data_IF_662904656577
#
_entry.id   IF_662904656577
#
_cell.length_a   1.000
_cell.length_b   1.000
_cell.length_c   1.000
_cell.angle_alpha   90.00
_cell.angle_beta   90.00
_cell.angle_gamma   90.00
#
_symmetry.space_group_name_H-M   'P 1'
#
loop_
_entity.id
_entity.type
_entity.pdbx_description
1 polymer ?
#
# COMPACT_ATOMS: atom_id res chain seq x y z
N UNK A 1 -67.72 -60.79 31.81
CA UNK A 1 -67.29 -59.59 31.05
C UNK A 1 -65.78 -58.80 31.94
N UNK A 2 -64.83 -59.67 31.02
CA UNK A 2 -63.62 -59.16 31.28
C UNK A 2 -62.96 -57.58 30.92
N UNK A 3 -62.29 -57.00 32.02
CA UNK A 3 -61.94 -56.05 31.33
C UNK A 3 -60.31 -55.91 31.47
N UNK A 4 -59.51 -56.02 30.13
CA UNK A 4 -58.18 -55.73 30.27
C UNK A 4 -58.02 -54.34 30.39
N UNK A 5 -57.03 -54.72 31.63
CA UNK A 5 -56.28 -53.24 31.88
C UNK A 5 -54.94 -52.90 30.76
N UNK A 6 -54.81 -51.94 30.15
CA UNK A 6 -53.83 -51.90 29.31
C UNK A 6 -52.83 -50.86 29.92
N UNK A 7 -50.97 -51.35 30.77
CA UNK A 7 -50.60 -50.81 31.22
C UNK A 7 -49.64 -49.98 30.35
N UNK A 8 -49.89 -48.93 30.26
CA UNK A 8 -48.56 -47.89 29.19
C UNK A 8 -47.37 -47.83 29.78
N UNK A 9 -45.98 -47.95 29.53
CA UNK A 9 -44.88 -48.29 30.12
C UNK A 9 -44.45 -46.75 29.27
N UNK A 10 -44.45 -45.84 30.07
CA UNK A 10 -43.68 -44.68 29.95
C UNK A 10 -42.07 -44.11 30.11
N UNK A 11 -41.60 -44.45 28.58
CA UNK A 11 -39.48 -44.78 28.45
C UNK A 11 -39.35 -43.28 28.67
N UNK A 12 -39.03 -42.58 30.13
CA UNK A 12 -38.44 -41.21 30.68
C UNK A 12 -36.60 -41.40 29.48
N UNK A 13 -36.87 -40.18 28.55
CA UNK A 13 -35.28 -40.40 27.54
C UNK A 13 -34.43 -39.36 28.87
N UNK A 14 -33.23 -40.47 29.56
CA UNK A 14 -32.59 -39.82 29.79
C UNK A 14 -31.26 -38.86 29.24
N UNK A 15 -31.78 -37.92 29.67
CA UNK A 15 -30.75 -36.92 29.25
C UNK A 15 -29.42 -36.47 29.81
N UNK A 16 -28.56 -36.79 28.71
CA UNK A 16 -27.23 -37.12 28.90
C UNK A 16 -26.74 -35.76 29.06
N UNK A 17 -26.78 -34.60 30.26
CA UNK A 17 -26.61 -33.59 30.48
C UNK A 17 -24.33 -34.06 30.08
N UNK A 18 -24.28 -33.58 29.02
CA UNK A 18 -22.85 -33.05 28.78
C UNK A 18 -22.18 -32.09 29.98
N UNK A 19 -21.42 -32.40 30.95
CA UNK A 19 -20.72 -31.54 32.07
C UNK A 19 -19.69 -30.92 31.46
N UNK A 20 -20.04 -29.75 30.10
CA UNK A 20 -19.03 -28.89 29.61
C UNK A 20 -17.92 -28.78 31.01
N UNK A 21 -17.14 -28.88 30.60
CA UNK A 21 -15.87 -28.73 31.99
C UNK A 21 -15.46 -26.74 31.98
N UNK A 22 -15.70 -26.62 32.62
CA UNK A 22 -15.18 -24.93 32.14
C UNK A 22 -14.08 -24.30 31.60
N UNK A 23 -14.17 -23.55 30.86
CA UNK A 23 -12.86 -23.58 29.80
C UNK A 23 -11.56 -22.91 30.93
N UNK A 24 -10.41 -23.26 30.45
CA UNK A 24 -8.97 -22.61 31.63
C UNK A 24 -9.12 -21.59 31.29
N UNK A 25 -9.01 -20.93 32.73
CA UNK A 25 -8.84 -19.52 32.87
C UNK A 25 -7.63 -18.96 31.91
N UNK A 26 -8.02 -17.86 31.03
CA UNK A 26 -7.50 -17.64 30.19
C UNK A 26 -6.79 -15.73 29.88
N UNK A 27 -5.82 -15.45 29.45
CA UNK A 27 -5.40 -13.83 29.37
C UNK A 27 -5.61 -13.64 27.70
N UNK A 28 -5.97 -12.35 27.71
CA UNK A 28 -6.69 -12.00 26.04
C UNK A 28 -5.67 -10.80 25.93
N UNK A 29 -4.77 -10.60 25.20
CA UNK A 29 -4.28 -9.33 25.11
C UNK A 29 -3.73 -8.74 23.76
N UNK A 30 -4.37 -7.25 23.41
CA UNK A 30 -4.37 -6.70 22.23
C UNK A 30 -2.41 -5.43 22.27
N UNK A 31 -1.93 -5.98 21.85
CA UNK A 31 -0.68 -4.94 21.09
C UNK A 31 -0.52 -4.76 19.78
N UNK A 32 -0.40 -3.00 20.06
CA UNK A 32 0.61 -2.89 18.25
C UNK A 32 1.70 -1.74 18.72
N UNK A 33 2.19 -2.11 17.53
CA UNK A 33 3.50 -1.75 17.33
C UNK A 33 3.66 -1.21 16.06
N UNK A 34 4.90 -0.32 15.66
CA UNK A 34 5.12 0.07 14.50
C UNK A 34 6.79 0.12 14.18
N UNK A 35 7.19 -0.10 12.94
CA UNK A 35 8.67 0.28 12.72
C UNK A 35 8.92 1.93 11.83
N UNK A 36 9.72 2.74 11.72
CA UNK A 36 10.33 3.80 10.72
C UNK A 36 11.36 3.43 10.00
N UNK A 37 11.07 3.22 8.41
CA UNK A 37 12.10 2.95 7.83
C UNK A 37 12.50 4.05 6.46
N UNK A 38 14.05 4.11 6.12
CA UNK A 38 14.44 4.84 5.38
C UNK A 38 13.91 4.62 3.84
N UNK A 39 13.21 4.59 3.21
CA UNK A 39 12.90 4.45 1.76
C UNK A 39 14.32 4.24 1.07
N UNK A 40 13.61 3.35 0.06
CA UNK A 40 15.16 2.43 -0.68
C UNK A 40 14.97 2.63 -2.17
N UNK A 41 13.36 2.55 -2.56
CA UNK A 41 12.49 2.54 -3.93
C UNK A 41 12.02 4.41 -4.04
N UNK A 42 12.18 4.30 -5.11
CA UNK A 42 11.29 5.62 -5.97
C UNK A 42 10.94 5.53 -6.95
N UNK A 43 9.49 5.74 -7.50
CA UNK A 43 8.92 5.60 -8.55
C UNK A 43 8.48 7.37 -9.22
N UNK A 44 9.07 7.47 -10.10
CA UNK A 44 8.32 8.42 -10.86
C UNK A 44 7.22 8.59 -11.88
N UNK A 45 6.78 9.15 -11.64
CA UNK A 45 5.86 9.19 -12.93
C UNK A 45 5.80 10.56 -13.79
N UNK A 46 5.74 9.88 -15.33
CA UNK A 46 5.66 11.58 -16.35
C UNK A 46 4.53 10.91 -17.33
N UNK A 47 4.40 12.12 -18.04
CA UNK A 47 3.46 12.03 -18.91
C UNK A 47 4.47 12.61 -20.19
N UNK A 48 4.46 12.01 -21.55
CA UNK A 48 4.50 12.71 -22.94
C UNK A 48 3.38 12.65 -23.77
N UNK A 49 2.63 13.57 -24.26
CA UNK A 49 1.74 14.39 -24.85
C UNK A 49 1.98 14.85 -26.37
N UNK A 50 1.50 14.55 -27.42
CA UNK A 50 1.28 15.54 -28.84
C UNK A 50 0.04 15.38 -29.15
N UNK A 51 -0.23 16.41 -29.56
CA UNK A 51 -1.83 17.17 -30.26
C UNK A 51 -1.97 17.16 -31.80
N UNK A 52 -2.80 16.52 -32.01
CA UNK A 52 -3.49 16.96 -33.87
C UNK A 52 -3.91 18.45 -33.99
N UNK A 53 -3.88 19.25 -34.82
CA UNK A 53 -4.10 20.29 -34.93
C UNK A 53 -5.53 20.57 -34.53
N UNK A 54 -5.94 21.61 -34.33
CA UNK A 54 -7.20 22.38 -33.35
C UNK A 54 -8.10 22.61 -34.64
N UNK A 55 -9.26 21.73 -34.82
CA UNK A 55 -9.80 21.91 -35.83
C UNK A 55 -11.22 21.90 -35.72
N UNK A 56 -12.09 23.38 -35.99
CA UNK A 56 -13.53 24.16 -35.97
C UNK A 56 -14.66 22.79 -35.77
N UNK A 57 -14.85 21.92 -37.02
CA UNK A 57 -15.27 20.43 -37.23
C UNK A 57 -14.70 19.36 -37.20
N UNK A 58 -15.44 18.18 -37.05
CA UNK A 58 -14.48 16.91 -37.23
C UNK A 58 -14.25 16.48 -38.78
N UNK A 59 -14.86 17.13 -39.70
CA UNK A 59 -15.11 16.30 -41.14
C UNK A 59 -13.61 17.18 -41.69
N UNK A 60 -12.88 17.86 -41.01
CA UNK A 60 -11.70 18.23 -41.84
C UNK A 60 -10.82 17.65 -40.95
N UNK A 61 -10.54 16.63 -39.73
CA UNK A 61 -9.67 15.66 -39.27
C UNK A 61 -9.15 15.30 -40.30
N UNK A 62 -7.98 15.27 -40.68
CA UNK A 62 -6.99 14.77 -41.80
C UNK A 62 -6.25 13.26 -40.56
N UNK A 63 -6.82 12.26 -41.51
CA UNK A 63 -6.20 10.94 -40.85
C UNK A 63 -4.62 10.73 -40.58
N UNK A 64 -4.03 12.07 -41.79
CA UNK A 64 -2.99 12.00 -41.74
C UNK A 64 -2.17 12.48 -40.33
N UNK A 65 -3.41 13.69 -39.88
CA UNK A 65 -2.34 14.49 -38.32
C UNK A 65 -2.79 13.79 -37.31
N UNK A 66 -3.32 12.63 -37.39
CA UNK A 66 -3.44 11.79 -36.07
C UNK A 66 -1.67 10.82 -36.47
N UNK A 67 -1.94 10.20 -37.34
CA UNK A 67 -0.11 9.67 -37.60
C UNK A 67 0.71 10.15 -37.36
N UNK A 68 0.90 11.66 -37.86
CA UNK A 68 1.81 12.42 -37.84
C UNK A 68 2.04 13.02 -36.53
N UNK A 69 1.28 12.93 -35.93
CA UNK A 69 1.05 13.21 -34.11
C UNK A 69 1.21 12.29 -33.41
N UNK A 70 1.10 10.99 -33.49
CA UNK A 70 1.58 9.56 -33.49
C UNK A 70 3.41 9.57 -33.94
N UNK A 71 3.99 9.47 -34.28
CA UNK A 71 4.70 9.65 -34.86
C UNK A 71 6.02 10.80 -34.41
N UNK A 72 5.60 11.63 -33.87
CA UNK A 72 6.24 12.50 -33.13
C UNK A 72 6.24 12.05 -31.84
N UNK A 73 5.67 11.80 -31.20
CA UNK A 73 5.17 10.79 -29.93
C UNK A 73 5.92 10.27 -29.41
N UNK A 74 6.14 8.86 -31.05
CA UNK A 74 7.25 7.87 -30.96
C UNK A 74 8.46 8.71 -30.64
N UNK A 75 8.34 9.02 -31.39
CA UNK A 75 10.31 9.73 -31.64
C UNK A 75 10.44 10.43 -30.39
N UNK A 76 9.92 10.78 -30.02
CA UNK A 76 9.84 11.74 -28.57
C UNK A 76 10.42 10.90 -27.69
N UNK A 77 9.47 9.64 -27.54
CA UNK A 77 9.24 8.51 -26.39
C UNK A 77 11.09 7.59 -26.37
N UNK A 78 10.84 7.75 -27.54
CA UNK A 78 12.33 7.14 -28.00
C UNK A 78 13.60 7.64 -27.37
N UNK A 79 14.12 9.00 -27.73
CA UNK A 79 14.43 9.78 -27.32
C UNK A 79 14.86 9.84 -25.93
N UNK A 80 13.76 9.94 -25.36
CA UNK A 80 13.69 9.95 -23.78
C UNK A 80 14.21 8.83 -23.19
N UNK A 81 14.03 7.65 -23.61
CA UNK A 81 14.10 6.32 -23.20
C UNK A 81 15.77 6.60 -23.35
N UNK A 82 16.33 7.13 -24.15
CA UNK A 82 18.04 7.05 -24.66
C UNK A 82 18.44 7.93 -24.11
N UNK A 83 17.91 8.65 -23.69
CA UNK A 83 18.47 9.87 -22.75
C UNK A 83 18.42 9.04 -20.90
N UNK A 84 17.48 8.26 -20.26
CA UNK A 84 17.21 7.63 -19.28
C UNK A 84 18.35 6.82 -19.13
N UNK A 85 18.70 5.77 -20.12
CA UNK A 85 19.45 5.13 -19.92
C UNK A 85 21.37 5.88 -20.26
N UNK A 86 21.51 6.75 -20.75
CA UNK A 86 22.57 7.60 -20.61
C UNK A 86 23.22 8.01 -19.28
N UNK A 87 21.72 8.06 -18.15
CA UNK A 87 22.36 8.19 -16.73
C UNK A 87 22.33 7.15 -16.09
N UNK A 88 22.82 5.86 -17.12
CA UNK A 88 23.24 4.68 -16.06
C UNK A 88 21.76 3.61 -15.73
N UNK A 89 20.52 4.14 -15.99
CA UNK A 89 19.09 3.20 -15.91
C UNK A 89 19.08 1.75 -16.56
N UNK A 90 18.79 0.94 -15.62
CA UNK A 90 18.98 -0.24 -16.90
C UNK A 90 17.40 0.00 -17.75
N UNK A 91 17.69 -0.19 -18.78
CA UNK A 91 16.24 -0.83 -19.57
C UNK A 91 14.62 -1.10 -18.79
N UNK A 92 15.44 -1.95 -17.73
CA UNK A 92 13.86 -2.66 -17.01
C UNK A 92 13.35 -1.60 -15.68
N UNK A 93 14.02 -0.74 -15.64
CA UNK A 93 13.74 0.71 -14.57
C UNK A 93 12.46 1.35 -15.11
N UNK A 94 12.93 1.23 -16.86
CA UNK A 94 12.23 2.27 -17.50
C UNK A 94 10.93 1.50 -18.53
N UNK A 95 9.45 1.92 -17.68
CA UNK A 95 8.55 1.47 -18.77
C UNK A 95 7.59 3.09 -19.23
N UNK A 96 8.06 2.35 -20.68
CA UNK A 96 6.84 3.53 -21.77
C UNK A 96 5.36 2.70 -21.83
N UNK A 97 4.06 3.36 -21.37
CA UNK A 97 2.73 2.67 -21.27
C UNK A 97 2.39 2.35 -22.35
N UNK A 98 1.50 2.08 -22.31
CA UNK A 98 0.22 1.78 -23.67
C UNK A 98 -0.23 3.46 -24.00
N UNK A 99 -0.16 3.66 -24.97
CA UNK A 99 -0.47 4.48 -25.98
C UNK A 99 -1.92 5.29 -25.66
N UNK A 100 -2.57 6.27 -24.74
CA UNK A 100 -3.84 6.77 -25.00
C UNK A 100 -4.17 8.19 -25.87
N UNK A 101 -5.33 7.78 -26.33
CA UNK A 101 -6.10 8.34 -27.32
C UNK A 101 -6.71 9.02 -26.99
N UNK A 102 -7.58 10.76 -26.67
CA UNK A 102 -8.63 10.92 -26.60
C UNK A 102 -9.17 12.47 -26.89
N UNK A 103 -10.38 12.65 -27.58
CA UNK A 103 -10.44 13.96 -28.16
C UNK A 103 -10.73 14.83 -26.76
N UNK A 104 -10.02 15.91 -26.96
CA UNK A 104 -10.27 17.59 -26.20
C UNK A 104 -10.98 18.82 -26.92
N UNK A 105 -11.59 19.35 -26.18
CA UNK A 105 -12.44 20.71 -26.36
C UNK A 105 -11.42 21.23 -26.09
N UNK A 106 -11.38 22.60 -27.17
CA UNK A 106 -10.87 23.71 -26.54
C UNK A 106 -11.43 24.87 -26.77
N UNK A 107 -11.29 25.84 -26.16
CA UNK A 107 -11.63 27.33 -27.07
C UNK A 107 -10.58 28.05 -27.69
N UNK A 108 -11.37 27.86 -28.70
CA UNK A 108 -10.85 29.00 -29.73
C UNK A 108 -10.62 30.73 -29.62
N UNK A 109 -10.23 31.17 -30.37
CA UNK A 109 -10.13 32.52 -30.77
C UNK A 109 -11.81 32.86 -30.40
N UNK A 110 -11.82 34.15 -29.67
CA UNK A 110 -13.15 34.84 -30.21
C UNK A 110 -13.68 36.05 -31.08
N UNK A 111 -14.99 35.62 -31.34
CA UNK A 111 -15.08 35.80 -32.66
C UNK A 111 -15.69 37.65 -32.74
N UNK A 112 -16.21 38.14 -33.72
CA UNK A 112 -16.35 39.79 -33.14
C UNK A 112 -17.45 39.64 -32.30
N UNK A 113 -18.40 39.17 -32.46
CA UNK A 113 -19.87 38.66 -31.76
C UNK A 113 -19.68 38.49 -30.13
N UNK A 114 -18.07 38.37 -29.68
CA UNK A 114 -17.65 38.37 -28.39
C UNK A 114 -18.22 36.82 -27.77
N UNK A 115 -18.62 35.24 -28.31
CA UNK A 115 -18.31 34.52 -28.26
C UNK A 115 -17.06 33.97 -28.73
N UNK A 116 -16.70 32.77 -27.76
CA UNK A 116 -15.43 31.60 -28.33
C UNK A 116 -15.96 30.51 -29.34
N UNK A 117 -14.80 30.14 -30.33
CA UNK A 117 -15.21 29.35 -31.27
C UNK A 117 -14.94 27.93 -30.20
N UNK A 118 -15.66 26.69 -30.26
CA UNK A 118 -15.20 25.65 -29.78
C UNK A 118 -14.74 24.73 -31.09
N UNK A 119 -12.98 24.41 -30.49
CA UNK A 119 -12.32 23.42 -31.41
C UNK A 119 -12.11 22.41 -31.01
N UNK A 120 -12.14 21.55 -31.58
CA UNK A 120 -11.46 19.70 -31.05
C UNK A 120 -10.12 19.69 -31.68
N UNK A 121 -9.86 19.04 -30.69
CA UNK A 121 -8.41 18.31 -31.17
C UNK A 121 -8.26 17.18 -30.54
N UNK A 122 -7.12 16.24 -30.87
CA UNK A 122 -7.04 14.81 -30.44
C UNK A 122 -5.34 14.90 -29.74
N UNK A 123 -5.66 14.44 -28.36
CA UNK A 123 -4.54 14.02 -27.36
C UNK A 123 -3.77 12.82 -27.65
N UNK A 124 -2.73 12.56 -28.05
CA UNK A 124 -2.03 10.91 -27.84
C UNK A 124 -1.62 11.09 -26.79
N UNK A 125 -1.52 10.60 -25.75
CA UNK A 125 -0.56 10.57 -24.66
C UNK A 125 0.23 9.12 -23.77
N UNK A 126 1.32 9.37 -23.54
CA UNK A 126 2.13 7.85 -23.27
C UNK A 126 2.28 8.14 -21.49
N UNK A 127 2.24 7.53 -20.95
CA UNK A 127 2.79 7.68 -19.55
C UNK A 127 4.07 6.93 -19.53
N UNK A 128 5.10 7.48 -18.82
CA UNK A 128 6.52 7.03 -18.41
C UNK A 128 6.11 6.64 -17.41
N UNK A 129 6.82 5.34 -16.38
CA UNK A 129 7.23 5.46 -15.44
C UNK A 129 8.34 4.99 -15.01
N UNK A 130 9.40 5.64 -14.19
CA UNK A 130 11.04 5.05 -13.85
C UNK A 130 10.72 4.73 -12.46
N UNK A 131 11.69 3.71 -12.65
CA UNK A 131 11.57 3.31 -10.50
C UNK A 131 13.18 3.25 -11.12
N UNK A 132 13.02 3.38 -9.40
CA UNK A 132 14.71 3.90 -9.03
C UNK A 132 14.89 2.98 -7.50
N UNK A 133 16.33 2.25 -7.51
CA UNK A 133 16.91 1.69 -6.22
C UNK A 133 17.68 2.33 -5.80
N UNK A 134 18.20 2.99 -6.21
CA UNK A 134 19.09 4.20 -5.97
C UNK A 134 18.69 5.16 -5.89
N UNK A 135 18.70 5.87 -4.69
CA UNK A 135 18.17 7.13 -4.82
C UNK A 135 18.74 8.68 -4.63
N UNK A 136 20.28 8.41 -4.73
CA UNK A 136 20.92 9.18 -5.17
C UNK A 136 21.06 9.69 -6.33
N UNK A 137 20.58 9.07 -7.46
CA UNK A 137 20.29 8.88 -8.79
C UNK A 137 18.72 9.75 -9.52
N UNK A 138 18.11 10.33 -8.12
CA UNK A 138 16.35 10.69 -8.19
C UNK A 138 16.98 12.32 -9.07
N UNK A 139 17.91 12.91 -8.49
CA UNK A 139 18.47 14.56 -8.95
C UNK A 139 18.48 14.63 -10.67
N UNK A 140 19.20 13.33 -10.64
CA UNK A 140 20.09 13.65 -12.19
C UNK A 140 18.75 13.07 -13.29
N UNK A 141 18.11 11.82 -12.89
CA UNK A 141 16.54 11.49 -13.25
C UNK A 141 15.93 12.58 -13.51
N UNK A 142 15.19 12.83 -12.79
CA UNK A 142 14.76 13.91 -12.85
C UNK A 142 14.87 15.28 -13.68
N UNK A 143 16.02 15.62 -13.75
CA UNK A 143 17.15 16.17 -14.47
C UNK A 143 16.75 16.25 -16.29
N UNK A 144 17.17 14.88 -16.63
CA UNK A 144 16.65 14.10 -17.43
C UNK A 144 15.91 14.05 -17.74
N UNK A 145 14.63 13.49 -17.19
CA UNK A 145 13.07 14.10 -18.08
C UNK A 145 12.96 15.48 -17.97
N UNK A 146 13.08 16.56 -17.32
CA UNK A 146 12.69 17.63 -17.58
C UNK A 146 13.26 17.88 -19.19
N UNK A 147 15.07 17.48 -19.46
CA UNK A 147 15.55 17.78 -20.54
C UNK A 147 15.02 17.30 -21.70
N UNK A 148 14.83 15.58 -21.24
CA UNK A 148 14.09 15.30 -22.64
C UNK A 148 12.26 15.91 -22.80
N UNK A 149 11.66 16.91 -22.23
CA UNK A 149 10.58 17.48 -22.66
C UNK A 149 9.58 17.21 -22.38
N UNK A 150 9.18 15.91 -21.29
CA UNK A 150 8.33 15.27 -20.70
C UNK A 150 7.04 16.51 -20.42
N UNK A 151 5.96 16.58 -20.61
CA UNK A 151 5.02 17.48 -20.62
C UNK A 151 4.41 17.53 -19.40
N UNK A 152 4.37 16.60 -18.38
CA UNK A 152 4.24 16.88 -17.28
C UNK A 152 4.82 15.35 -15.91
N UNK A 153 5.32 16.15 -14.93
CA UNK A 153 6.01 15.05 -13.96
C UNK A 153 4.56 15.34 -12.87
N UNK A 154 4.32 14.30 -12.24
CA UNK A 154 2.77 13.69 -11.61
C UNK A 154 3.39 13.33 -10.21
N UNK A 155 4.99 13.69 -10.36
CA UNK A 155 5.59 13.46 -8.57
C UNK A 155 6.14 12.15 -8.82
N UNK A 156 7.16 12.47 -7.14
CA UNK A 156 7.76 11.09 -6.93
C UNK A 156 7.13 10.45 -5.93
N UNK A 157 6.89 8.76 -6.13
CA UNK A 157 6.47 7.98 -4.87
C UNK A 157 7.48 7.17 -4.27
N UNK A 158 7.77 7.71 -3.48
CA UNK A 158 9.23 6.71 -2.34
C UNK A 158 8.37 5.45 -1.45
N UNK A 159 9.10 4.28 -1.52
CA UNK A 159 8.64 2.92 -1.39
C UNK A 159 9.94 2.45 -0.79
N UNK A 160 9.53 1.37 -0.19
CA UNK A 160 10.95 -0.19 -0.30
C UNK A 160 10.70 -1.31 -1.04
N UNK A 161 11.84 -1.47 -1.61
CA UNK A 161 12.67 -2.61 -1.66
C UNK A 161 11.55 -3.67 -1.21
N UNK A 162 12.12 -3.99 0.20
CA UNK A 162 11.79 -5.30 0.59
C UNK A 162 10.24 -4.94 1.79
N UNK A 163 9.50 -4.67 1.58
CA UNK A 163 8.60 -4.44 1.78
C UNK A 163 7.62 -5.28 3.46
N UNK A 164 8.09 -6.63 3.08
CA UNK A 164 8.02 -7.96 3.66
C UNK A 164 8.44 -7.69 5.11
N UNK A 165 9.90 -7.30 4.85
CA UNK A 165 11.00 -7.58 5.93
C UNK A 165 10.81 -6.82 7.24
N UNK A 166 10.16 -5.07 6.23
CA UNK A 166 9.68 -4.32 7.57
C UNK A 166 8.34 -4.55 8.29
N UNK A 167 7.63 -5.27 7.34
CA UNK A 167 6.21 -5.51 7.75
C UNK A 167 6.69 -6.71 9.05
N UNK A 168 7.08 -7.82 8.68
CA UNK A 168 8.14 -8.64 9.68
C UNK A 168 8.69 -8.12 11.08
N UNK A 169 9.56 -7.23 10.85
CA UNK A 169 9.86 -6.49 11.82
C UNK A 169 8.93 -5.87 12.82
N UNK A 170 7.89 -4.90 12.04
CA UNK A 170 6.74 -4.58 13.23
C UNK A 170 5.72 -5.42 13.59
N UNK A 171 5.69 -6.87 13.10
CA UNK A 171 4.42 -7.51 13.67
C UNK A 171 5.67 -8.42 14.85
N UNK A 172 6.83 -8.46 14.54
CA UNK A 172 7.97 -9.13 15.85
C UNK A 172 8.09 -8.35 17.13
N UNK A 173 7.80 -6.94 16.85
CA UNK A 173 7.42 -5.94 17.69
C UNK A 173 6.24 -6.09 18.38
N UNK A 174 5.31 -5.94 17.63
CA UNK A 174 3.91 -6.29 18.11
C UNK A 174 3.54 -7.15 19.17
N UNK A 175 4.25 -8.94 18.58
CA UNK A 175 4.09 -9.96 19.43
C UNK A 175 5.06 -9.63 21.12
N UNK A 176 6.48 -9.14 20.51
CA UNK A 176 7.26 -9.16 21.65
C UNK A 176 6.37 -8.16 23.27
N UNK A 177 5.71 -7.06 22.57
CA UNK A 177 4.96 -5.93 23.12
C UNK A 177 3.36 -6.43 23.53
N UNK A 178 2.96 -7.80 23.20
CA UNK A 178 2.22 -8.23 23.92
C UNK A 178 2.77 -9.39 24.83
N UNK A 179 3.25 -10.24 24.46
CA UNK A 179 3.96 -11.05 25.80
C UNK A 179 4.38 -10.36 26.74
N UNK A 180 4.95 -9.27 26.96
CA UNK A 180 5.87 -8.32 27.74
C UNK A 180 4.53 -7.87 28.61
N UNK A 181 3.48 -7.33 27.50
CA UNK A 181 2.08 -6.78 28.67
C UNK A 181 1.57 -8.36 29.00
N UNK A 182 1.57 -9.51 28.66
CA UNK A 182 0.62 -10.52 29.08
C UNK A 182 1.29 -11.17 30.77
N UNK A 183 3.14 -10.97 30.21
CA UNK A 183 3.48 -11.30 31.77
C UNK A 183 3.52 -10.01 32.98
N UNK A 184 3.51 -8.99 32.45
CA UNK A 184 2.71 -7.82 33.57
C UNK A 184 1.76 -7.88 34.03
N UNK A 185 0.81 -8.42 33.46
CA UNK A 185 -0.51 -8.63 34.18
C UNK A 185 -0.72 -9.67 34.75
N UNK A 186 -0.30 -11.28 34.20
CA UNK A 186 -0.40 -12.13 35.37
C UNK A 186 0.43 -12.34 36.74
N UNK A 187 1.67 -11.98 36.33
CA UNK A 187 2.29 -11.78 37.49
C UNK A 187 1.98 -10.53 38.19
N UNK A 188 1.27 -9.37 38.34
CA UNK A 188 0.48 -8.58 39.03
C UNK A 188 -0.83 -9.11 39.84
N UNK A 189 -1.14 -10.23 38.91
CA UNK A 189 -2.11 -10.97 39.82
C UNK A 189 -1.84 -12.41 40.34
N UNK A 190 -0.92 -12.54 40.83
CA UNK A 190 0.32 -13.44 41.41
C UNK A 190 0.09 -14.77 40.18
N UNK A 191 -0.43 -14.60 38.80
CA UNK A 191 -0.67 -15.97 38.26
C UNK A 191 0.54 -16.10 37.12
N UNK A 192 0.85 -17.30 36.71
CA UNK A 192 1.83 -17.35 35.42
C UNK A 192 1.15 -17.29 34.16
N UNK A 193 2.13 -17.07 33.12
CA UNK A 193 1.64 -17.33 32.24
C UNK A 193 1.80 -18.72 31.07
N UNK A 194 0.77 -19.02 30.86
CA UNK A 194 1.26 -20.69 30.20
C UNK A 194 1.14 -20.48 28.55
N UNK A 195 0.82 -21.36 28.19
CA UNK A 195 0.97 -21.59 26.40
C UNK A 195 0.06 -20.79 25.78
N UNK A 196 0.54 -20.21 24.15
CA UNK A 196 -0.29 -19.76 23.65
C UNK A 196 -1.48 -20.45 23.25
N UNK A 197 -3.13 -19.97 23.23
CA UNK A 197 -3.93 -21.21 22.94
C UNK A 197 -4.34 -20.35 21.51
N UNK A 198 -4.36 -18.50 21.05
CA UNK A 198 -4.94 -18.29 19.73
C UNK A 198 -3.79 -16.74 19.98
N UNK A 199 -3.67 -16.78 18.61
CA UNK A 199 -3.14 -15.65 17.79
C UNK A 199 -3.77 -14.89 16.83
N UNK A 200 -4.17 -13.75 16.99
CA UNK A 200 -4.82 -12.92 15.38
C UNK A 200 -3.79 -12.24 14.98
N UNK A 201 -3.79 -11.84 13.86
CA UNK A 201 -3.46 -10.57 13.29
C UNK A 201 -4.85 -9.36 13.36
N UNK A 202 -4.69 -8.65 13.92
CA UNK A 202 -6.17 -7.49 13.92
C UNK A 202 -5.71 -6.23 13.29
N UNK A 203 -4.43 -6.20 12.62
CA UNK A 203 -4.15 -5.39 11.99
C UNK A 203 -3.01 -5.72 10.94
N UNK A 204 -3.18 -5.99 9.50
CA UNK A 204 -2.54 -6.40 8.38
C UNK A 204 -1.43 -4.65 8.13
N UNK A 205 -0.11 -5.05 8.14
CA UNK A 205 0.37 -4.04 8.20
C UNK A 205 -0.47 -3.14 7.06
N UNK A 206 -0.18 -1.72 7.13
CA UNK A 206 -1.01 -1.09 5.85
C UNK A 206 0.28 -0.09 5.69
N UNK A 207 0.91 -0.47 4.40
CA UNK A 207 1.51 0.15 3.97
C UNK A 207 0.84 1.65 3.06
N UNK A 208 1.80 2.82 3.72
CA UNK A 208 1.25 4.07 2.86
C UNK A 208 2.97 4.26 2.54
N UNK A 209 2.95 4.29 1.09
CA UNK A 209 3.36 4.95 0.24
C UNK A 209 3.38 6.25 0.55
N UNK A 210 4.92 7.62 0.43
CA UNK A 210 5.24 8.58 0.88
C UNK A 210 4.45 9.05 -0.79
N UNK A 211 3.98 9.91 -0.90
CA UNK A 211 3.57 11.08 -2.32
C UNK A 211 4.63 12.76 -1.95
N UNK A 212 5.58 12.80 -2.55
CA UNK A 212 6.03 14.27 -3.19
C UNK A 212 5.51 14.42 -4.07
N UNK A 213 4.06 15.83 -3.89
CA UNK A 213 3.94 16.66 -5.21
C UNK A 213 5.03 17.47 -5.34
N UNK A 214 5.51 17.70 -6.57
CA UNK A 214 6.49 18.99 -7.01
C UNK A 214 5.63 19.88 -6.87
N UNK A 215 5.02 20.74 -5.80
CA UNK A 215 4.56 22.29 -6.30
C UNK A 215 5.54 22.85 -6.25
N UNK A 216 5.98 23.61 -7.47
CA UNK A 216 6.54 24.44 -7.56
C UNK A 216 6.02 25.97 -6.67
N UNK A 217 6.69 25.87 -5.79
CA UNK A 217 6.79 27.22 -4.92
C UNK A 217 7.14 28.93 -5.39
N UNK A 218 6.17 29.59 -5.91
CA UNK A 218 6.14 30.52 -7.01
C UNK A 218 6.14 31.73 -5.27
N UNK A 219 7.33 32.40 -5.47
CA UNK A 219 7.73 33.33 -4.75
C UNK A 219 7.28 33.74 -3.42
N UNK A 220 8.53 33.51 -2.53
CA UNK A 220 9.09 34.93 -1.92
C UNK A 220 9.95 35.15 -1.84
N UNK A 221 10.57 36.40 -2.66
CA UNK A 221 12.12 36.82 -2.89
C UNK A 221 13.08 36.75 -1.72
N UNK A 222 13.90 35.90 -1.88
CA UNK A 222 15.47 35.41 -1.16
C UNK A 222 16.35 35.01 -1.44
N UNK A 223 17.60 35.47 -2.06
CA UNK A 223 18.23 35.36 -3.40
C UNK A 223 18.89 34.13 -2.78
N UNK A 224 18.63 32.90 -3.80
CA UNK A 224 18.76 31.79 -4.07
C UNK A 224 20.41 31.70 -4.36
N UNK A 225 21.26 31.31 -4.23
CA UNK A 225 22.50 30.86 -4.66
C UNK A 225 22.55 29.71 -5.59
N UNK A 226 23.05 30.26 -6.57
CA UNK A 226 22.91 28.98 -8.02
C UNK A 226 23.94 28.36 -7.01
N UNK A 227 23.27 26.86 -7.15
CA UNK A 227 24.33 25.76 -6.88
C UNK A 227 24.04 24.81 -5.95
N UNK A 228 22.62 24.85 -5.31
CA UNK A 228 22.18 23.87 -4.23
C UNK A 228 22.10 23.04 -5.05
N UNK A 229 22.42 21.63 -5.17
CA UNK A 229 21.63 20.90 -5.18
C UNK A 229 20.15 20.53 -4.71
N UNK A 230 19.07 20.29 -5.21
CA UNK A 230 18.15 20.08 -4.55
C UNK A 230 18.29 18.65 -4.08
N UNK A 231 18.40 18.58 -2.47
CA UNK A 231 18.43 17.45 -1.52
C UNK A 231 17.10 17.14 -1.81
N UNK A 232 16.81 16.14 -1.74
CA UNK A 232 15.47 15.22 -1.32
C UNK A 232 15.21 14.50 -0.51
N UNK A 233 14.77 15.10 0.01
CA UNK A 233 14.61 14.48 1.88
C UNK A 233 13.01 13.77 2.17
N UNK A 234 13.10 12.15 1.64
CA UNK A 234 11.30 11.56 1.94
C UNK A 234 10.88 11.33 3.03
N UNK A 235 12.03 11.55 3.76
CA UNK A 235 11.20 11.09 5.45
C UNK A 235 11.74 9.40 5.54
N UNK A 236 10.67 9.44 7.05
CA UNK A 236 10.41 7.61 7.01
C UNK A 236 9.03 7.18 6.34
N UNK A 237 9.19 5.81 6.02
CA UNK A 237 7.70 5.36 6.00
C UNK A 237 7.41 4.31 6.98
N UNK A 238 6.18 4.78 7.73
CA UNK A 238 5.48 4.17 8.98
C UNK A 238 5.02 2.56 8.71
N UNK A 239 5.24 1.55 9.12
CA UNK A 239 4.46 0.22 8.86
C UNK A 239 3.84 -0.26 10.34
N UNK A 240 2.64 -0.46 10.94
CA UNK A 240 2.15 -0.43 11.91
C UNK A 240 1.63 -1.55 11.67
N UNK A 241 1.51 -2.86 12.74
CA UNK A 241 1.32 -4.30 12.78
C UNK A 241 0.19 -3.82 14.34
N UNK A 242 -0.33 -5.00 14.37
CA UNK A 242 -1.36 -5.18 15.51
C UNK A 242 -1.59 -6.96 15.54
N UNK A 243 -1.33 -6.89 16.69
CA UNK A 243 -1.75 -8.43 16.64
C UNK A 243 -3.10 -8.73 18.11
N UNK A 244 -3.62 -10.07 18.48
CA UNK A 244 -4.14 -10.16 19.52
C UNK A 244 -3.67 -11.89 20.15
N UNK A 245 -3.57 -12.02 21.25
CA UNK A 245 -2.71 -13.28 21.67
C UNK A 245 -3.60 -13.63 23.12
N UNK A 246 -3.93 -14.58 22.88
CA UNK A 246 -4.45 -15.43 24.46
C UNK A 246 -3.97 -16.42 24.21
N UNK A 247 -3.19 -16.63 25.94
CA UNK A 247 -2.84 -17.22 26.56
C UNK A 247 -3.49 -18.28 27.92
N UNK A 248 -3.12 -19.04 28.11
CA UNK A 248 -3.73 -20.03 29.62
C UNK A 248 -3.14 -19.14 30.26
N UNK A 249 -3.46 -19.24 31.71
CA UNK A 249 -2.73 -18.90 32.95
C UNK A 249 -3.18 -19.94 34.12
N UNK A 250 -1.58 -20.26 35.02
CA UNK A 250 -1.45 -21.06 35.59
C UNK A 250 -1.33 -20.25 36.92
N UNK A 251 -1.66 -21.02 38.13
CA UNK A 251 -1.51 -19.79 39.27
C UNK A 251 -1.67 -21.33 40.39
N UNK A 252 -1.69 -20.62 41.89
CA UNK A 252 -2.42 -21.58 43.24
C UNK A 252 -3.59 -21.70 42.96
N UNK A 253 -4.85 -21.26 42.28
CA UNK A 253 -6.31 -21.71 42.58
C UNK A 253 -6.51 -21.81 40.42
N UNK A 254 -5.76 -22.32 40.16
CA UNK A 254 -5.58 -22.91 38.67
C UNK A 254 -6.54 -24.15 38.94
N UNK A 255 -8.05 -24.51 38.73
CA UNK A 255 -8.40 -25.84 39.40
C UNK A 255 -7.64 -26.85 38.81
N UNK A 256 -6.81 -27.19 39.80
CA UNK A 256 -6.14 -29.14 39.08
C UNK A 256 -7.35 -29.84 38.39
N UNK A 257 -6.31 -30.41 37.48
CA UNK A 257 -7.28 -31.54 36.26
C UNK A 257 -7.09 -32.66 36.93
N UNK A 258 -7.88 -33.54 37.27
CA UNK A 258 -7.95 -34.86 38.01
C UNK A 258 -8.15 -35.34 36.70
N UNK A 259 -6.04 -35.70 36.73
CA UNK A 259 -6.10 -36.63 35.23
C UNK A 259 -4.54 -36.89 35.47
N UNK A 260 -3.58 -36.45 35.97
CA UNK A 260 -2.55 -36.22 35.88
C UNK A 260 -1.76 -37.49 36.91
N UNK A 261 -2.34 -38.16 37.82
CA UNK A 261 -1.94 -39.22 38.75
C UNK A 261 -2.24 -40.29 38.57
N UNK A 262 -2.07 -40.81 37.39
CA UNK A 262 -2.28 -42.41 37.18
C UNK A 262 -1.55 -43.07 36.43
N UNK A 263 -0.15 -42.46 35.96
CA UNK A 263 1.23 -42.96 35.03
C UNK A 263 2.04 -43.70 36.36
N UNK A 264 2.08 -43.51 37.34
CA UNK A 264 3.30 -43.66 38.70
C UNK A 264 2.71 -44.87 39.52
N UNK A 265 2.43 -45.79 38.84
CA UNK A 265 2.28 -46.89 40.13
C UNK A 265 1.95 -47.66 38.57
N UNK A 266 2.58 -48.95 38.09
CA UNK A 266 3.57 -50.27 38.01
C UNK A 266 4.50 -50.69 37.32
#
# INVERSE_FOLDING_TARGET
MLGVALLTLFSAPFAHASTAYPPPPSLHVQAQSWVEVEPDKATLNARLWENTPALSTLEESNSNALSDARERLEIRASELIEQMEATGLERNAINAGALNVYPEHIQGQRNENGEHETLQRTRLERPITVELTDLDQLSEVLDALIAAGVNALDGVQFDLQDRDSATDEALVKALEKAQHKANLMAGSLGAELGHVQRIEETQSPIFQPRMMSMRAESDTAGASQPGAASEYRPGTIRIDAGVSVEWTLTGPDAPNRPGSDVAAQE
#
